data_IF_964603502013
#
_entry.id   IF_964603502013
#
_cell.length_a   1.000
_cell.length_b   1.000
_cell.length_c   1.000
_cell.angle_alpha   90.00
_cell.angle_beta   90.00
_cell.angle_gamma   90.00
#
_symmetry.space_group_name_H-M   'P 1'
#
loop_
_entity.id
_entity.type
_entity.pdbx_description
1 polymer ?
#
# COMPACT_ATOMS: atom_id res chain seq x y z
N UNK A 1 -5.81 35.12 -3.58
CA UNK A 1 -5.23 34.25 -2.13
C UNK A 1 -4.33 32.94 -2.89
N UNK A 2 -2.83 33.34 -2.34
CA UNK A 2 -2.34 32.06 -3.15
C UNK A 2 -2.94 30.49 -2.16
N UNK A 3 -3.23 30.06 -3.46
CA UNK A 3 -3.56 28.50 -2.70
C UNK A 3 -2.92 27.62 -1.85
N UNK A 4 -3.00 26.75 -1.44
CA UNK A 4 -1.98 25.78 -0.52
C UNK A 4 -1.79 24.57 -1.46
N UNK A 5 -2.70 24.39 -2.66
CA UNK A 5 -2.77 23.01 -3.55
C UNK A 5 -1.63 23.14 -4.01
N UNK A 6 -0.74 21.81 -3.91
CA UNK A 6 0.23 21.41 -5.07
C UNK A 6 0.23 21.19 -6.52
N UNK A 7 0.55 21.65 -7.49
CA UNK A 7 0.25 21.08 -8.75
C UNK A 7 0.16 19.83 -9.26
N UNK A 8 1.22 18.93 -8.71
CA UNK A 8 1.31 17.63 -9.15
C UNK A 8 1.11 16.88 -8.04
N UNK A 9 1.27 17.05 -6.56
CA UNK A 9 0.77 15.85 -5.53
C UNK A 9 -0.86 15.42 -5.36
N UNK A 10 -1.05 14.61 -5.34
CA UNK A 10 -2.22 14.18 -5.21
C UNK A 10 -3.09 14.70 -3.95
N UNK A 11 -4.05 15.23 -3.19
CA UNK A 11 -4.28 16.20 -2.04
C UNK A 11 -6.06 15.70 -2.22
N UNK A 12 -6.44 15.37 -1.00
CA UNK A 12 -7.84 14.98 -1.18
C UNK A 12 -8.45 16.42 -1.38
N UNK A 13 -9.93 16.28 -1.89
CA UNK A 13 -10.58 17.90 -2.12
C UNK A 13 -10.93 18.40 -1.12
N UNK A 14 -11.39 17.69 0.19
CA UNK A 14 -11.28 17.82 1.26
C UNK A 14 -11.13 16.96 2.39
N UNK A 15 -10.72 17.50 3.75
CA UNK A 15 -10.76 16.59 4.84
C UNK A 15 -8.84 16.16 4.79
N UNK A 16 -8.75 15.10 5.63
CA UNK A 16 -7.47 14.41 5.81
C UNK A 16 -7.15 13.28 5.05
N UNK A 17 -6.17 13.45 4.35
CA UNK A 17 -5.43 11.96 3.88
C UNK A 17 -4.68 11.26 4.95
N UNK A 18 -5.11 9.99 4.93
CA UNK A 18 -4.72 8.81 5.79
C UNK A 18 -3.13 8.45 4.73
N UNK A 19 -3.37 7.47 4.16
CA UNK A 19 -2.58 6.98 3.53
C UNK A 19 -3.44 6.59 1.91
N UNK A 20 -2.34 5.93 1.08
CA UNK A 20 -2.52 5.42 -0.14
C UNK A 20 -3.07 4.27 0.32
N UNK A 21 -4.41 3.88 -0.32
CA UNK A 21 -4.89 2.59 0.52
C UNK A 21 -4.68 1.28 -0.91
N UNK A 22 -4.07 1.74 -2.33
CA UNK A 22 -3.82 0.58 -3.19
C UNK A 22 -3.98 1.47 -4.35
N UNK A 23 -3.12 0.71 -5.60
CA UNK A 23 -2.86 1.71 -6.52
C UNK A 23 -3.40 0.43 -7.63
N UNK A 24 -3.79 0.50 -8.55
CA UNK A 24 -3.95 -0.42 -9.75
C UNK A 24 -3.52 0.15 -11.40
N UNK A 25 -3.32 -0.95 -12.12
CA UNK A 25 -2.85 -0.20 -13.38
C UNK A 25 -3.59 -1.23 -14.09
N UNK A 26 -4.65 -0.41 -15.29
CA UNK A 26 -4.96 -1.57 -16.15
C UNK A 26 -4.99 -1.08 -17.49
N UNK A 27 -4.03 -1.58 -18.62
CA UNK A 27 -3.57 -0.55 -19.43
C UNK A 27 -2.81 0.00 -19.54
N UNK A 28 -3.76 1.47 -19.42
CA UNK A 28 -3.03 2.85 -19.73
C UNK A 28 -3.55 3.58 -18.77
N UNK A 29 -4.48 3.05 -18.13
CA UNK A 29 -5.75 3.63 -16.89
C UNK A 29 -4.77 3.59 -15.33
N UNK A 30 -4.51 4.52 -14.48
CA UNK A 30 -4.36 4.31 -13.40
C UNK A 30 -5.30 4.69 -12.16
N UNK A 31 -5.63 3.77 -11.59
CA UNK A 31 -6.77 3.77 -10.30
C UNK A 31 -6.01 3.93 -9.04
N UNK A 32 -6.19 5.51 -8.34
CA UNK A 32 -5.40 5.45 -7.21
C UNK A 32 -7.03 5.30 -6.21
N UNK A 33 -6.54 4.19 -4.88
CA UNK A 33 -7.65 4.35 -3.82
C UNK A 33 -6.61 5.13 -2.78
N UNK A 34 -7.69 6.16 -2.00
CA UNK A 34 -7.11 6.51 -0.79
C UNK A 34 -7.85 6.49 0.83
N UNK A 35 -7.03 5.95 1.61
CA UNK A 35 -7.91 6.18 2.78
C UNK A 35 -7.78 7.60 3.04
N UNK A 36 -9.27 8.17 3.23
CA UNK A 36 -9.23 9.25 3.84
C UNK A 36 -10.27 9.83 5.25
N UNK A 37 -10.20 10.67 5.82
CA UNK A 37 -11.62 11.31 6.40
C UNK A 37 -12.32 12.36 6.16
N UNK A 38 -13.21 12.68 5.70
CA UNK A 38 -13.80 14.01 5.15
C UNK A 38 -14.04 14.98 6.52
N UNK A 39 -13.85 14.57 7.51
CA UNK A 39 -13.41 16.03 8.31
C UNK A 39 -11.84 15.08 9.49
N UNK A 40 -11.59 16.00 10.20
CA UNK A 40 -10.56 15.30 11.54
C UNK A 40 -11.32 14.23 12.59
N UNK A 41 -12.87 14.37 12.80
CA UNK A 41 -13.41 13.52 13.59
C UNK A 41 -14.21 12.84 12.82
N UNK A 42 -13.78 12.15 11.75
CA UNK A 42 -14.93 11.55 10.98
C UNK A 42 -13.95 10.10 10.63
N UNK A 43 -15.08 8.67 10.61
CA UNK A 43 -14.25 7.38 10.16
C UNK A 43 -13.80 7.64 9.13
N UNK A 44 -12.69 7.39 9.06
CA UNK A 44 -11.54 7.02 8.09
C UNK A 44 -12.72 5.98 6.71
N UNK A 45 -12.53 6.06 5.63
CA UNK A 45 -13.30 5.41 4.37
C UNK A 45 -12.07 5.49 3.47
N UNK A 46 -12.25 5.01 2.06
CA UNK A 46 -11.73 4.50 0.76
C UNK A 46 -12.37 5.90 -0.26
N UNK A 47 -12.07 6.96 -0.57
CA UNK A 47 -11.99 7.35 -1.94
C UNK A 47 -11.61 7.01 -3.13
N UNK A 48 -12.09 6.91 -4.41
CA UNK A 48 -11.24 6.62 -5.25
C UNK A 48 -10.52 7.93 -6.32
N UNK A 49 -9.76 7.51 -7.14
CA UNK A 49 -9.26 8.56 -8.56
C UNK A 49 -9.08 7.78 -9.45
N UNK A 50 -8.72 8.18 -10.75
CA UNK A 50 -8.26 7.54 -11.69
C UNK A 50 -7.55 8.69 -12.76
N UNK A 51 -6.96 8.44 -13.18
CA UNK A 51 -6.01 8.95 -14.45
C UNK A 51 -5.85 8.26 -16.00
N UNK A 52 -5.73 8.90 -16.86
CA UNK A 52 -5.77 7.75 -18.31
C UNK A 52 -3.87 8.47 -18.41
N UNK A 53 -3.33 7.37 -19.09
CA UNK A 53 -2.28 7.88 -19.60
C UNK A 53 -0.89 8.03 -18.86
N UNK A 54 -1.38 8.53 -18.01
CA UNK A 54 0.06 8.92 -16.33
C UNK A 54 -0.70 9.11 -15.34
N UNK A 55 -0.01 9.11 -13.87
CA UNK A 55 -0.62 8.84 -12.80
C UNK A 55 -0.47 10.32 -12.08
N UNK A 56 -0.99 11.31 -12.95
CA UNK A 56 -0.52 12.80 -12.10
C UNK A 56 -1.80 13.74 -12.46
N UNK A 57 -2.97 13.61 -13.35
CA UNK A 57 -4.04 14.28 -13.48
C UNK A 57 -4.98 13.26 -13.01
N UNK A 58 -5.29 13.41 -11.82
CA UNK A 58 -6.26 12.67 -11.09
C UNK A 58 -7.92 12.94 -11.35
N UNK A 59 -8.93 12.57 -11.95
CA UNK A 59 -10.14 12.73 -11.32
C UNK A 59 -10.85 12.14 -10.72
N UNK A 60 -11.40 12.77 -9.99
CA UNK A 60 -12.36 12.22 -8.91
C UNK A 60 -13.23 11.33 -8.69
N UNK A 61 -13.97 10.12 -8.18
CA UNK A 61 -14.98 9.06 -8.28
C UNK A 61 -15.85 9.02 -7.30
N UNK A 62 -16.96 8.51 -7.50
CA UNK A 62 -17.73 8.09 -5.71
C UNK A 62 -16.65 7.77 -5.17
N UNK A 63 -17.01 7.44 -3.84
CA UNK A 63 -16.22 6.25 -2.79
C UNK A 63 -16.46 5.02 -3.21
N UNK A 64 -15.02 4.03 -3.09
CA UNK A 64 -15.16 2.46 -3.48
C UNK A 64 -15.79 2.46 -1.87
N UNK A 65 -15.22 2.67 -0.69
CA UNK A 65 -15.54 2.29 0.87
C UNK A 65 -16.22 3.77 1.60
N UNK A 66 -17.13 2.85 2.30
CA UNK A 66 -17.50 3.94 4.00
C UNK A 66 -17.92 2.98 5.22
N UNK A 67 -17.42 3.06 5.68
CA UNK A 67 -17.66 2.07 7.37
C UNK A 67 -19.46 1.64 7.66
N UNK A 68 -19.53 0.22 7.21
CA UNK A 68 -20.91 0.13 7.84
C UNK A 68 -21.11 -0.71 8.40
N UNK A 69 -22.48 -0.90 9.13
CA UNK A 69 -22.82 -1.80 10.43
C UNK A 69 -22.40 -1.11 11.27
N UNK A 70 -21.33 -2.24 12.31
CA UNK A 70 -20.44 -1.89 13.28
C UNK A 70 -19.25 -1.45 12.75
N UNK A 71 -18.81 -0.99 12.08
CA UNK A 71 -16.97 -0.60 11.96
C UNK A 71 -17.05 0.81 12.06
N UNK A 72 -16.32 1.62 12.80
CA UNK A 72 -15.97 2.19 13.31
C UNK A 72 -15.16 3.56 12.64
N UNK A 73 -14.37 2.70 11.57
CA UNK A 73 -13.02 2.92 10.69
C UNK A 73 -12.62 2.00 9.43
N UNK A 74 -12.60 2.84 8.42
CA UNK A 74 -11.42 1.42 7.25
C UNK A 74 -10.17 2.17 7.38
N UNK A 75 -9.06 1.34 7.25
CA UNK A 75 -8.08 1.37 7.31
C UNK A 75 -7.51 1.01 5.76
N UNK A 76 -6.40 1.91 4.81
CA UNK A 76 -5.81 1.12 4.18
C UNK A 76 -4.73 0.30 3.93
N UNK A 77 -4.99 -0.38 2.65
CA UNK A 77 -4.91 -2.24 2.40
C UNK A 77 -4.52 -2.41 0.97
N UNK A 78 -5.13 -3.00 0.30
CA UNK A 78 -4.15 -3.32 -1.19
C UNK A 78 -5.42 -3.49 -2.59
N UNK A 79 -5.07 -3.42 -3.13
CA UNK A 79 -6.00 -3.64 -4.36
C UNK A 79 -5.13 -4.43 -5.46
N UNK A 80 -6.06 -5.53 -6.05
CA UNK A 80 -5.44 -6.49 -6.57
C UNK A 80 -6.34 -7.12 -7.47
N UNK A 81 -5.73 -7.50 -8.88
CA UNK A 81 -7.40 -8.26 -9.69
C UNK A 81 -7.25 -9.85 -9.01
N UNK A 82 -8.51 -9.92 -8.74
CA UNK A 82 -8.51 -11.00 -8.80
C UNK A 82 -8.32 -12.53 -10.00
N UNK A 83 -9.40 -14.05 -9.88
CA UNK A 83 -9.56 -14.68 -11.09
C UNK A 83 -10.63 -14.07 -12.21
N UNK A 84 -11.28 -13.26 -12.03
CA UNK A 84 -12.96 -12.76 -12.58
C UNK A 84 -13.17 -11.64 -11.99
N UNK A 85 -12.47 -10.64 -11.57
CA UNK A 85 -12.70 -9.51 -10.69
C UNK A 85 -11.81 -8.92 -10.15
N UNK A 86 -11.91 -7.59 -9.61
CA UNK A 86 -10.79 -6.49 -9.06
C UNK A 86 -11.28 -6.58 -7.57
N UNK A 87 -10.63 -7.28 -6.79
CA UNK A 87 -10.63 -7.50 -4.91
C UNK A 87 -9.85 -5.72 -4.43
N UNK A 88 -10.76 -5.55 -3.56
CA UNK A 88 -10.51 -4.26 -2.89
C UNK A 88 -10.17 -5.14 -1.17
N UNK A 89 -9.05 -5.61 -0.71
CA UNK A 89 -8.60 -5.59 0.52
C UNK A 89 -8.16 -4.65 1.35
N UNK A 90 -9.33 -4.46 2.40
CA UNK A 90 -8.80 -3.47 3.08
C UNK A 90 -9.22 -3.63 4.95
N UNK A 91 -8.34 -2.87 6.18
CA UNK A 91 -8.86 -3.45 7.13
C UNK A 91 -9.83 -2.66 7.87
N UNK A 92 -10.87 -3.64 8.51
CA UNK A 92 -12.15 -3.14 8.74
C UNK A 92 -11.65 -3.00 11.01
N UNK A 93 -12.05 -1.94 11.44
CA UNK A 93 -12.02 -1.78 12.71
C UNK A 93 -13.35 -1.63 13.48
N UNK A 94 -13.62 -2.73 14.25
CA UNK A 94 -15.04 -2.84 15.38
C UNK A 94 -14.62 -2.67 16.34
N UNK A 95 -15.49 -2.76 16.81
CA UNK A 95 -15.50 -2.39 18.55
C UNK A 95 -14.69 -4.03 19.48
N UNK A 96 -15.22 -4.86 18.39
CA UNK A 96 -14.68 -6.28 18.80
C UNK A 96 -13.81 -6.95 18.48
N UNK A 97 -12.60 -5.72 17.57
CA UNK A 97 -11.48 -5.99 16.70
C UNK A 97 -11.11 -5.51 15.63
N UNK A 98 -10.19 -6.15 15.28
CA UNK A 98 -9.47 -5.77 13.61
C UNK A 98 -9.14 -6.75 12.91
N UNK A 99 -9.99 -6.95 11.36
CA UNK A 99 -9.61 -7.71 10.41
C UNK A 99 -9.56 -7.56 8.93
N UNK A 100 -9.29 -8.23 8.07
CA UNK A 100 -9.32 -7.91 6.66
C UNK A 100 -10.45 -8.76 6.09
N UNK A 101 -10.75 -7.38 5.53
CA UNK A 101 -11.78 -7.59 4.90
C UNK A 101 -12.12 -7.34 2.90
N UNK A 102 -12.57 -7.87 2.58
CA UNK A 102 -12.67 -7.75 0.77
C UNK A 102 -13.69 -7.01 0.69
N UNK A 103 -13.53 -6.19 -0.41
CA UNK A 103 -14.88 -5.46 -1.61
C UNK A 103 -14.59 -5.67 -2.97
N UNK A 104 -15.06 -6.19 -3.73
CA UNK A 104 -15.01 -6.54 -5.10
C UNK A 104 -15.81 -5.75 -6.60
N UNK A 105 -15.47 -5.67 -7.63
CA UNK A 105 -16.29 -5.08 -8.33
C UNK A 105 -15.96 -5.93 -9.81
N UNK A 106 -16.75 -5.87 -10.89
CA UNK A 106 -16.06 -7.06 -11.81
C UNK A 106 -15.45 -6.07 -12.54
N UNK A 107 -15.74 -4.94 -12.65
CA UNK A 107 -14.85 -4.72 -14.27
C UNK A 107 -13.94 -2.83 -13.40
N UNK A 108 -13.03 -2.57 -13.71
CA UNK A 108 -12.58 -1.54 -13.17
C UNK A 108 -13.24 -0.37 -14.33
N UNK A 109 -12.84 -0.28 -15.09
CA UNK A 109 -13.78 0.68 -15.81
C UNK A 109 -15.37 1.16 -15.56
N UNK A 110 -16.35 -0.11 -14.89
CA UNK A 110 -17.40 0.34 -14.63
C UNK A 110 -17.20 1.21 -12.85
N UNK A 111 -16.35 1.32 -12.41
CA UNK A 111 -16.32 2.29 -11.14
C UNK A 111 -16.03 3.90 -10.93
N UNK A 112 -16.42 4.40 -12.24
CA UNK A 112 -15.97 5.83 -12.09
C UNK A 112 -17.21 6.32 -12.21
N UNK A 113 -17.94 6.01 -11.35
CA UNK A 113 -19.18 6.93 -11.02
C UNK A 113 -18.97 8.37 -10.38
N UNK A 114 -19.71 9.05 -11.00
CA UNK A 114 -19.55 10.63 -10.31
C UNK A 114 -20.69 11.10 -10.24
N UNK A 115 -21.12 11.39 -8.75
CA UNK A 115 -22.65 11.52 -8.43
C UNK A 115 -22.44 12.85 -8.04
N UNK A 116 -23.13 13.95 -7.72
CA UNK A 116 -22.97 15.37 -6.93
C UNK A 116 -23.24 15.48 -5.58
N UNK A 117 -23.33 13.90 -4.69
CA UNK A 117 -23.06 13.57 -3.61
C UNK A 117 -21.12 14.11 -3.21
N UNK A 118 -20.57 14.58 -2.67
CA UNK A 118 -19.08 13.86 -2.13
C UNK A 118 -19.08 12.84 -1.37
N UNK A 119 -19.90 12.41 -0.83
CA UNK A 119 -19.49 11.09 0.15
C UNK A 119 -20.44 10.06 -0.31
N UNK A 120 -21.14 10.22 -1.90
CA UNK A 120 -21.80 8.97 -2.34
C UNK A 120 -20.65 7.85 -2.79
N UNK A 121 -20.91 6.24 -2.37
CA UNK A 121 -20.69 5.27 -2.69
C UNK A 121 -20.92 4.69 -4.06
N UNK A 122 -19.64 4.21 -4.59
CA UNK A 122 -19.88 3.52 -6.07
C UNK A 122 -20.40 2.38 -5.35
N UNK A 123 -21.88 2.14 -6.77
CA UNK A 123 -23.22 0.88 -6.10
C UNK A 123 -22.22 -0.09 -7.20
N UNK A 124 -20.64 -0.30 -7.64
CA UNK A 124 -20.83 -1.62 -8.69
C UNK A 124 -19.29 -1.95 -7.63
N UNK A 125 -18.93 -1.09 -6.47
CA UNK A 125 -18.45 -1.63 -5.11
C UNK A 125 -19.18 -2.68 -4.20
N UNK A 126 -19.38 -3.48 -4.87
CA UNK A 126 -19.72 -5.18 -3.78
C UNK A 126 -18.75 -5.40 -2.19
N UNK A 127 -19.36 -5.04 -1.05
CA UNK A 127 -18.51 -6.13 0.23
C UNK A 127 -19.29 -7.17 0.02
N UNK A 128 -17.57 -8.16 0.26
CA UNK A 128 -18.18 -9.79 0.21
C UNK A 128 -17.68 -9.99 1.67
N UNK A 129 -17.20 -8.78 2.73
CA UNK A 129 -16.88 -9.40 4.17
C UNK A 129 -15.40 -9.90 4.47
N UNK A 130 -15.09 -10.12 5.64
CA UNK A 130 -14.16 -10.95 6.15
C UNK A 130 -13.43 -12.09 5.24
N UNK A 131 -12.35 -11.61 5.33
CA UNK A 131 -11.37 -12.91 4.80
C UNK A 131 -9.87 -13.18 5.02
N UNK A 132 -9.84 -12.54 6.49
CA UNK A 132 -8.72 -12.92 7.27
C UNK A 132 -9.31 -11.81 8.68
N UNK A 133 -9.52 -12.84 9.54
CA UNK A 133 -10.08 -12.75 11.24
C UNK A 133 -9.17 -13.11 12.13
N UNK A 134 -9.27 -13.65 13.09
CA UNK A 134 -8.62 -13.56 14.64
C UNK A 134 -8.53 -15.28 14.41
N UNK A 135 -7.50 -15.89 14.64
CA UNK A 135 -6.99 -17.28 14.89
C UNK A 135 -6.73 -17.46 15.80
N UNK A 136 -6.17 -18.82 16.22
CA UNK A 136 -6.11 -19.26 17.97
C UNK A 136 -4.64 -18.56 18.57
N UNK A 137 -3.95 -18.43 17.12
CA UNK A 137 -1.91 -17.74 17.63
C UNK A 137 -2.16 -16.42 17.09
N UNK A 138 -3.23 -15.53 16.28
CA UNK A 138 -2.65 -14.69 15.70
C UNK A 138 -3.92 -13.90 15.74
N UNK A 139 -3.75 -12.75 16.27
CA UNK A 139 -5.34 -11.89 16.38
C UNK A 139 -4.82 -10.01 15.53
N UNK A 140 -5.99 -9.06 15.52
CA UNK A 140 -5.59 -7.82 14.83
C UNK A 140 -5.35 -7.74 13.46
N UNK A 141 -5.30 -8.58 12.71
CA UNK A 141 -5.08 -8.57 11.42
C UNK A 141 -5.54 -7.36 10.33
N UNK A 142 -3.90 -6.50 9.80
CA UNK A 142 -4.16 -5.81 9.39
C UNK A 142 -3.57 -5.08 8.19
N UNK A 143 -3.82 -4.18 7.73
CA UNK A 143 -2.62 -3.76 6.46
C UNK A 143 -2.28 -4.76 5.57
N UNK A 144 -2.99 -5.08 4.69
CA UNK A 144 -2.97 -6.13 3.33
C UNK A 144 -2.11 -5.50 2.46
N UNK A 145 -1.23 -6.26 2.24
CA UNK A 145 -0.51 -6.12 1.06
C UNK A 145 -0.51 -7.30 0.30
N UNK A 146 -1.53 -7.24 -1.21
CA UNK A 146 -1.88 -8.22 -2.21
C UNK A 146 -0.92 -8.23 -3.13
N UNK A 147 0.16 -9.05 -3.63
CA UNK A 147 0.80 -9.05 -4.88
C UNK A 147 0.49 -10.69 -5.16
N UNK A 148 0.55 -10.92 -6.65
CA UNK A 148 0.70 -11.95 -7.46
C UNK A 148 1.82 -13.38 -6.92
N UNK A 149 1.39 -14.18 -6.59
CA UNK A 149 2.41 -15.35 -6.38
C UNK A 149 2.93 -15.66 -7.93
N UNK A 150 3.81 -15.02 -8.08
CA UNK A 150 5.04 -15.52 -9.13
C UNK A 150 6.24 -16.32 -9.11
N UNK A 151 5.89 -17.39 -8.36
CA UNK A 151 6.70 -18.38 -7.93
C UNK A 151 7.18 -19.07 -9.03
N UNK A 152 5.85 -19.28 -10.18
CA UNK A 152 6.38 -20.30 -11.25
C UNK A 152 6.94 -18.99 -12.45
N UNK A 153 7.68 -18.87 -12.69
CA UNK A 153 8.38 -18.07 -14.08
C UNK A 153 8.02 -18.68 -15.49
N UNK A 154 7.01 -19.54 -15.17
CA UNK A 154 6.96 -20.47 -16.99
C UNK A 154 5.34 -19.96 -17.01
N UNK A 155 4.92 -19.09 -16.81
CA UNK A 155 3.60 -18.66 -17.02
C UNK A 155 3.39 -17.48 -17.92
N UNK A 156 2.95 -17.50 -18.98
CA UNK A 156 2.47 -16.53 -20.03
C UNK A 156 1.89 -15.24 -19.80
N UNK A 157 0.50 -16.18 -19.13
CA UNK A 157 -0.24 -15.18 -18.44
C UNK A 157 -1.04 -15.30 -16.88
N UNK A 158 -0.58 -14.65 -16.51
CA UNK A 158 -1.33 -14.39 -14.71
C UNK A 158 0.04 -14.89 -13.88
N UNK A 159 -0.48 -15.51 -13.13
CA UNK A 159 0.43 -16.45 -11.59
C UNK A 159 -0.53 -17.59 -11.13
N UNK A 160 0.53 -18.36 -9.99
CA UNK A 160 -0.24 -19.18 -9.70
C UNK A 160 -1.35 -19.09 -8.69
N UNK A 161 -1.39 -18.40 -8.10
CA UNK A 161 -2.32 -17.68 -6.77
C UNK A 161 -1.82 -16.19 -6.37
N UNK A 162 -2.13 -15.45 -5.31
CA UNK A 162 -1.72 -14.56 -4.49
C UNK A 162 -1.00 -14.85 -3.41
N UNK A 163 -0.37 -14.09 -3.10
CA UNK A 163 0.60 -13.30 -1.33
C UNK A 163 0.08 -12.56 -0.56
N UNK A 164 -0.19 -12.39 0.35
CA UNK A 164 -0.82 -11.07 1.07
C UNK A 164 0.52 -11.53 2.74
N UNK A 165 1.05 -10.00 2.28
CA UNK A 165 2.15 -9.94 3.54
C UNK A 165 0.63 -8.80 4.73
N UNK A 166 0.61 -8.91 5.78
CA UNK A 166 -0.35 -8.24 6.65
C UNK A 166 0.84 -8.54 7.88
N UNK A 167 0.12 -7.55 8.92
CA UNK A 167 0.46 -7.68 10.60
C UNK A 167 -0.74 -7.82 11.36
N UNK A 168 -0.15 -8.39 12.36
CA UNK A 168 -1.06 -8.93 13.40
C UNK A 168 -0.90 -8.69 14.71
N UNK A 169 -0.70 -8.62 15.67
CA UNK A 169 -0.85 -8.84 17.38
C UNK A 169 -1.35 -7.17 17.78
N UNK A 170 -1.08 -6.48 18.70
CA UNK A 170 -1.22 -5.17 19.36
C UNK A 170 -0.13 -4.43 18.51
N UNK A 171 -0.64 -2.83 18.52
CA UNK A 171 0.31 -1.66 17.59
C UNK A 171 1.30 -1.35 18.13
N UNK A 172 1.69 -1.83 19.17
CA UNK A 172 3.28 -1.71 19.69
C UNK A 172 3.80 -2.80 20.00
N UNK A 173 3.59 -3.77 18.82
CA UNK A 173 4.27 -4.93 18.87
C UNK A 173 3.60 -5.80 17.83
N UNK A 174 3.47 -4.92 16.17
CA UNK A 174 3.13 -5.80 15.19
C UNK A 174 3.80 -6.85 14.67
N UNK A 175 3.49 -7.88 14.55
CA UNK A 175 3.96 -8.95 13.91
C UNK A 175 3.90 -9.28 12.32
N UNK A 176 4.62 -8.87 11.18
CA UNK A 176 4.51 -9.14 9.55
C UNK A 176 4.34 -10.70 9.67
N UNK A 177 3.21 -11.02 9.04
CA UNK A 177 2.46 -12.18 8.50
C UNK A 177 2.81 -12.33 7.23
N UNK A 178 2.95 -13.65 6.57
CA UNK A 178 2.75 -14.49 5.17
C UNK A 178 1.31 -15.25 5.09
N UNK A 179 0.26 -14.88 4.33
CA UNK A 179 -0.67 -15.54 3.63
C UNK A 179 -0.38 -15.99 2.70
N UNK A 180 -1.09 -17.03 1.98
CA UNK A 180 -1.34 -17.36 0.39
C UNK A 180 -2.93 -17.60 0.18
N UNK A 181 -2.93 -17.47 -1.16
CA UNK A 181 -4.56 -18.27 -1.93
C UNK A 181 -4.31 -18.02 -2.93
N UNK A 182 -5.20 -19.43 -3.61
CA UNK A 182 -5.36 -19.52 -4.81
C UNK A 182 -6.43 -18.91 -5.54
N UNK A 183 -7.37 -18.42 -4.63
CA UNK A 183 -8.61 -17.62 -5.49
C UNK A 183 -8.47 -16.16 -4.87
N UNK A 184 -7.66 -15.57 -4.27
CA UNK A 184 -7.99 -14.22 -3.96
C UNK A 184 -8.65 -14.05 -2.51
N UNK A 185 -9.68 -15.31 -1.90
CA UNK A 185 -10.45 -14.86 -1.17
C UNK A 185 -10.33 -15.83 0.22
N UNK A 186 -9.85 -17.02 -0.14
CA UNK A 186 -10.05 -17.99 0.53
C UNK A 186 -8.55 -18.11 1.72
N UNK A 187 -7.98 -17.37 2.16
CA UNK A 187 -6.64 -17.16 3.12
C UNK A 187 -5.95 -18.31 3.69
N UNK A 188 -4.85 -18.96 3.66
CA UNK A 188 -4.48 -19.47 4.41
C UNK A 188 -2.82 -19.02 5.21
N UNK A 189 -3.09 -18.79 6.47
CA UNK A 189 -1.57 -18.16 7.12
C UNK A 189 -0.66 -18.97 6.77
N UNK A 190 0.41 -19.22 6.43
CA UNK A 190 1.85 -19.55 6.38
C UNK A 190 2.76 -19.10 8.10
N UNK A 191 2.89 -18.28 8.25
CA UNK A 191 2.67 -17.93 9.41
C UNK A 191 4.10 -16.24 9.76
N UNK A 192 4.69 -15.94 10.54
CA UNK A 192 5.43 -14.86 10.88
C UNK A 192 6.53 -14.70 9.77
N UNK A 193 6.90 -13.84 9.41
CA UNK A 193 7.71 -13.77 8.39
C UNK A 193 9.10 -13.40 9.40
N UNK A 194 10.17 -14.15 8.95
CA UNK A 194 11.87 -14.49 9.55
C UNK A 194 12.22 -14.37 8.45
N UNK A 195 14.02 -13.34 8.88
CA UNK A 195 14.68 -13.26 8.06
C UNK A 195 15.83 -14.23 8.46
N UNK A 196 16.43 -14.48 7.33
CA UNK A 196 18.05 -14.97 6.88
C UNK A 196 18.77 -14.09 6.94
N UNK A 197 19.66 -13.94 8.01
CA UNK A 197 20.72 -12.70 7.87
C UNK A 197 20.44 -11.50 8.47
N UNK A 198 21.27 -10.76 8.56
CA UNK A 198 20.46 -9.02 9.37
C UNK A 198 20.06 -8.59 8.55
N UNK A 199 18.68 -8.18 8.61
CA UNK A 199 18.06 -7.16 8.18
C UNK A 199 18.17 -5.80 8.21
N UNK A 200 19.50 -5.48 8.53
CA UNK A 200 20.18 -4.01 9.35
C UNK A 200 18.97 -3.23 9.74
N UNK A 201 17.90 -3.38 10.96
CA UNK A 201 17.17 -2.49 11.17
C UNK A 201 17.60 -1.55 12.22
N UNK A 202 18.35 -2.09 12.42
CA UNK A 202 20.00 -1.33 13.61
C UNK A 202 20.52 -0.22 13.17
N UNK A 203 21.06 -0.41 12.22
CA UNK A 203 22.26 0.30 11.50
C UNK A 203 21.67 1.99 11.52
N UNK A 204 22.71 2.59 11.68
CA UNK A 204 22.23 4.33 11.66
C UNK A 204 22.07 4.52 13.34
N UNK A 205 21.82 5.48 13.42
CA UNK A 205 22.10 6.28 14.77
C UNK A 205 21.32 5.30 16.43
N UNK A 206 21.11 4.15 16.47
CA UNK A 206 19.99 3.74 16.94
C UNK A 206 21.02 2.86 17.86
N UNK A 207 21.80 2.74 19.15
CA UNK A 207 22.39 1.76 20.08
C UNK A 207 22.34 0.36 19.68
N UNK A 208 23.19 -0.49 19.67
CA UNK A 208 23.14 -1.96 18.92
C UNK A 208 22.33 -2.48 20.09
N UNK A 209 22.15 -2.24 21.13
CA UNK A 209 20.90 -2.90 22.48
C UNK A 209 19.86 -1.92 22.82
N UNK A 210 19.13 -1.34 21.28
CA UNK A 210 18.20 -1.15 21.29
C UNK A 210 16.85 -2.22 21.27
N UNK A 211 16.57 -2.22 21.29
CA UNK A 211 15.42 -3.02 20.85
C UNK A 211 14.21 -2.80 18.97
N UNK A 212 14.86 -3.97 18.42
CA UNK A 212 14.29 -3.83 17.07
C UNK A 212 13.24 -3.07 16.84
N UNK A 213 12.88 -2.10 15.94
CA UNK A 213 11.56 -1.10 15.80
C UNK A 213 10.81 -1.85 15.55
N UNK A 214 9.44 -1.51 16.24
CA UNK A 214 8.10 -2.06 15.18
C UNK A 214 8.22 -2.20 13.13
N UNK A 215 8.32 -3.00 12.57
CA UNK A 215 8.40 -2.79 11.62
C UNK A 215 6.66 -3.16 11.02
N UNK A 216 5.72 -1.81 10.31
CA UNK A 216 4.97 -1.83 9.87
C UNK A 216 4.54 -1.64 8.30
N UNK A 217 3.43 -1.67 7.62
CA UNK A 217 3.06 -1.47 6.75
C UNK A 217 4.32 -2.43 5.17
N UNK A 218 4.69 -3.75 5.62
CA UNK A 218 5.42 -3.93 4.50
C UNK A 218 4.58 -4.55 2.91
N UNK A 219 5.77 -4.44 2.44
CA UNK A 219 5.14 -4.29 1.02
C UNK A 219 6.10 -5.54 0.21
N UNK A 220 5.53 -6.10 -0.74
CA UNK A 220 6.68 -7.11 -2.09
C UNK A 220 6.63 -6.18 -3.15
N UNK A 221 7.61 -6.78 -3.70
CA UNK A 221 7.38 -6.41 -5.40
C UNK A 221 8.67 -7.39 -5.49
N UNK A 222 8.59 -7.53 -6.55
CA UNK A 222 9.67 -8.34 -7.59
C UNK A 222 10.58 -7.70 -8.40
N UNK A 223 11.85 -7.63 -8.93
CA UNK A 223 12.67 -6.43 -9.52
C UNK A 223 13.29 -7.27 -9.99
N UNK A 224 14.03 -7.01 -11.37
CA UNK A 224 15.47 -7.57 -12.21
C UNK A 224 16.18 -7.27 -11.48
N UNK A 225 17.73 -7.23 -11.17
CA UNK A 225 18.51 -6.78 -10.74
C UNK A 225 18.84 -6.57 -12.31
N UNK A 226 19.61 -5.33 -12.87
CA UNK A 226 20.06 -4.91 -14.49
C UNK A 226 21.68 -4.88 -14.25
N UNK A 227 22.43 -5.71 -12.98
CA UNK A 227 23.62 -5.56 -13.05
C UNK A 227 24.00 -7.83 -13.35
N UNK A 228 23.51 -8.02 -12.73
CA UNK A 228 23.53 -9.68 -12.91
C UNK A 228 22.12 -10.17 -13.11
N UNK A 229 21.59 -9.34 -13.77
CA UNK A 229 19.98 -10.32 -14.22
C UNK A 229 19.00 -11.15 -13.77
N UNK A 230 19.64 -11.24 -12.09
CA UNK A 230 18.87 -12.15 -11.42
C UNK A 230 17.31 -11.54 -10.98
N UNK A 231 16.53 -12.06 -10.74
CA UNK A 231 15.03 -11.62 -9.94
C UNK A 231 15.24 -11.58 -8.33
N UNK A 232 14.85 -10.88 -7.78
CA UNK A 232 15.00 -10.30 -6.35
C UNK A 232 13.76 -9.83 -6.39
N UNK A 233 13.28 -10.24 -4.49
CA UNK A 233 12.32 -9.80 -3.59
C UNK A 233 12.46 -8.53 -3.23
N UNK A 234 12.08 -7.78 -3.40
CA UNK A 234 12.07 -6.24 -2.72
C UNK A 234 10.92 -5.85 -1.60
N UNK A 235 11.37 -6.02 -0.33
CA UNK A 235 10.46 -5.69 1.04
C UNK A 235 10.30 -3.96 1.10
N UNK A 236 9.68 -3.67 0.99
CA UNK A 236 9.61 -2.65 1.42
C UNK A 236 8.74 -2.76 2.61
N UNK A 237 9.51 -1.46 3.90
CA UNK A 237 8.93 -1.51 5.30
C UNK A 237 9.01 -0.05 5.79
N UNK A 238 8.14 -0.03 6.98
CA UNK A 238 8.45 1.74 7.73
C UNK A 238 8.59 0.79 8.97
N UNK A 239 10.07 1.57 9.30
CA UNK A 239 9.98 1.36 10.92
C UNK A 239 9.54 2.33 11.72
N UNK A 240 9.02 2.17 12.68
CA UNK A 240 8.79 3.14 14.03
C UNK A 240 9.75 3.58 15.04
N UNK A 241 10.58 4.66 14.79
CA UNK A 241 11.39 4.81 15.43
C UNK A 241 10.99 5.93 16.22
N UNK A 242 11.07 5.97 17.67
CA UNK A 242 10.82 7.52 18.34
C UNK A 242 9.97 8.18 18.00
N UNK A 243 8.87 7.94 17.60
CA UNK A 243 7.56 8.39 17.28
C UNK A 243 7.75 9.11 16.10
N UNK A 244 8.49 8.58 14.57
CA UNK A 244 9.11 8.66 13.42
C UNK A 244 8.84 7.75 12.48
N UNK A 245 8.08 7.45 11.66
CA UNK A 245 7.89 6.37 10.75
C UNK A 245 9.61 6.76 9.91
N UNK A 246 10.11 5.46 9.88
CA UNK A 246 11.31 5.46 8.98
C UNK A 246 10.84 4.52 7.66
N UNK A 247 10.57 5.11 6.56
CA UNK A 247 10.73 4.52 5.17
C UNK A 247 11.63 3.33 4.76
N UNK A 248 11.97 2.42 4.13
CA UNK A 248 12.94 1.49 3.39
C UNK A 248 12.78 0.44 2.63
N UNK A 249 13.37 -0.28 2.18
CA UNK A 249 13.77 -1.64 1.82
C UNK A 249 14.75 -2.63 2.26
N UNK A 250 14.76 -3.59 2.24
CA UNK A 250 15.64 -4.78 1.97
C UNK A 250 15.51 -5.69 0.63
N UNK A 251 16.50 -5.54 0.20
CA UNK A 251 16.81 -6.73 -1.03
C UNK A 251 17.03 -8.06 -0.89
N UNK A 252 16.27 -9.18 -1.03
CA UNK A 252 16.83 -10.61 -1.26
C UNK A 252 15.70 -11.55 -1.49
N UNK A 253 15.03 -12.84 -0.73
CA UNK A 253 14.50 -14.30 -1.58
C UNK A 253 13.41 -14.51 -0.62
N UNK A 254 12.27 -14.29 -0.64
CA UNK A 254 11.16 -14.75 -0.17
C UNK A 254 10.87 -16.01 -0.70
N UNK A 255 10.95 -17.22 0.73
CA UNK A 255 10.74 -18.49 0.16
C UNK A 255 9.90 -19.04 1.76
N UNK A 256 8.19 -19.63 1.04
CA UNK A 256 7.84 -19.40 2.41
C UNK A 256 7.65 -18.56 2.95
N UNK A 257 7.42 -18.53 4.66
CA UNK A 257 8.30 -17.20 5.81
C UNK A 257 9.23 -16.60 5.63
N UNK A 258 10.45 -17.20 5.22
CA UNK A 258 12.03 -16.70 5.28
C UNK A 258 12.19 -15.62 4.31
N UNK A 259 12.69 -14.53 4.67
CA UNK A 259 13.15 -13.95 3.81
C UNK A 259 14.65 -13.84 3.78
N UNK A 260 15.06 -14.37 2.82
CA UNK A 260 16.74 -14.50 2.82
C UNK A 260 17.13 -13.22 2.36
N UNK A 261 17.83 -12.55 3.41
CA UNK A 261 18.52 -11.19 2.69
C UNK A 261 19.76 -11.12 2.16
N UNK A 262 19.93 -10.59 0.97
CA UNK A 262 20.77 -10.54 0.49
C UNK A 262 21.41 -8.77 0.68
N UNK A 263 20.77 -7.48 0.58
CA UNK A 263 21.27 -6.15 1.13
C UNK A 263 19.86 -5.84 2.18
N UNK A 264 20.90 -5.38 3.08
CA UNK A 264 20.17 -4.86 4.47
C UNK A 264 19.26 -3.97 4.44
N UNK A 265 18.48 -3.24 5.00
CA UNK A 265 17.72 -1.73 5.53
C UNK A 265 18.06 -0.88 4.53
N UNK A 266 17.77 -0.23 3.91
CA UNK A 266 18.03 0.99 2.88
C UNK A 266 16.76 2.04 3.04
N UNK A 267 17.19 3.30 3.37
CA UNK A 267 16.45 3.99 3.27
C UNK A 267 15.17 4.52 2.02
N UNK A 268 14.31 4.36 1.64
CA UNK A 268 14.19 5.17 0.45
C UNK A 268 13.77 6.13 -0.39
N UNK A 269 13.65 6.82 1.26
CA UNK A 269 13.32 8.80 1.11
C UNK A 269 14.04 9.26 2.53
N UNK A 270 15.08 10.18 1.92
CA UNK A 270 15.96 11.13 2.73
C UNK A 270 15.25 12.11 3.16
N UNK A 271 13.87 12.21 2.66
CA UNK A 271 13.30 13.49 3.27
C UNK A 271 12.78 13.52 4.97
N UNK A 272 11.39 14.24 5.14
CA UNK A 272 10.34 14.41 6.40
C UNK A 272 9.48 13.12 6.52
N UNK A 273 8.82 13.57 5.38
CA UNK A 273 7.55 13.34 5.71
C UNK A 273 7.10 11.84 4.63
N UNK A 274 7.92 11.47 4.04
CA UNK A 274 7.82 10.33 3.37
C UNK A 274 7.13 8.96 4.16
N UNK A 275 6.50 8.11 3.90
CA UNK A 275 6.08 7.45 4.45
C UNK A 275 4.87 6.60 4.40
N UNK A 276 4.80 4.99 4.56
CA UNK A 276 4.40 3.98 4.09
C UNK A 276 3.53 3.58 3.01
N UNK A 277 5.14 3.73 2.22
CA UNK A 277 4.84 3.51 0.81
C UNK A 277 4.11 2.07 -0.27
N UNK A 278 3.56 2.69 -1.00
CA UNK A 278 2.50 1.62 -1.63
C UNK A 278 3.33 1.06 -3.18
N UNK A 279 3.16 -0.09 -3.10
CA UNK A 279 3.53 -0.32 -5.42
C UNK A 279 2.31 -0.67 -5.73
N UNK A 280 2.09 -0.33 -7.37
CA UNK A 280 1.12 -0.46 -7.68
C UNK A 280 1.17 -1.51 -8.39
N UNK A 281 -0.08 -2.03 -8.52
CA UNK A 281 -0.09 -3.76 -8.58
C UNK A 281 -1.18 -3.59 -10.41
N UNK A 282 -0.72 -4.66 -10.96
CA UNK A 282 -1.47 -4.55 -12.19
C UNK A 282 -2.42 -5.44 -12.75
N UNK A 283 -3.04 -5.38 -13.73
CA UNK A 283 -4.06 -5.97 -14.48
C UNK A 283 -3.66 -7.01 -15.51
N UNK A 284 -4.03 -8.10 -15.61
CA UNK A 284 -3.20 -9.35 -16.87
C UNK A 284 -3.59 -8.42 -17.88
N UNK A 285 -2.18 -8.40 -18.52
CA UNK A 285 -2.26 -8.03 -20.05
C UNK A 285 -1.39 -6.80 -20.27
N UNK A 286 -1.46 -5.90 -18.74
CA UNK A 286 -0.94 -4.50 -18.94
C UNK A 286 0.69 -4.78 -19.13
N UNK A 287 1.35 -5.50 -18.27
CA UNK A 287 2.44 -5.34 -18.49
C UNK A 287 3.05 -7.04 -19.46
N UNK A 288 4.32 -6.90 -20.32
CA UNK A 288 4.88 -7.97 -20.73
C UNK A 288 5.25 -8.84 -19.77
N UNK A 289 5.35 -10.47 -20.17
CA UNK A 289 6.58 -10.92 -18.88
C UNK A 289 7.84 -10.49 -18.81
N UNK A 290 8.57 -9.52 -19.68
CA UNK A 290 9.94 -8.83 -19.65
C UNK A 290 9.40 -7.90 -18.86
N UNK A 291 8.78 -6.86 -18.85
CA UNK A 291 8.62 -5.79 -18.34
C UNK A 291 7.67 -5.94 -16.76
N UNK A 292 6.99 -6.81 -16.39
CA UNK A 292 6.77 -7.30 -15.35
C UNK A 292 7.94 -6.79 -13.98
N UNK A 293 9.22 -7.51 -14.17
CA UNK A 293 10.17 -7.01 -13.63
C UNK A 293 11.32 -6.23 -13.72
N UNK A 294 11.20 -5.43 -14.63
CA UNK A 294 11.93 -4.29 -15.11
C UNK A 294 11.78 -3.31 -14.12
N UNK A 295 10.46 -2.80 -13.49
CA UNK A 295 10.42 -1.80 -12.41
C UNK A 295 8.91 -1.88 -12.02
N UNK A 296 9.03 -0.95 -10.68
CA UNK A 296 7.48 -0.85 -10.21
C UNK A 296 7.33 0.59 -10.15
N UNK A 297 6.32 0.88 -9.55
CA UNK A 297 5.77 2.09 -9.47
C UNK A 297 5.01 2.45 -7.80
N UNK A 298 5.92 3.22 -6.87
CA UNK A 298 5.59 3.37 -5.81
C UNK A 298 5.20 4.83 -5.14
N UNK A 299 4.31 4.54 -4.25
CA UNK A 299 3.70 6.05 -3.83
C UNK A 299 3.31 6.02 -2.47
N UNK A 300 4.04 6.83 -1.66
CA UNK A 300 4.37 7.27 0.09
C UNK A 300 3.64 8.68 0.30
N UNK A 301 3.10 8.21 1.48
CA UNK A 301 1.94 9.31 2.49
C UNK A 301 2.92 10.41 2.90
N UNK A 302 2.98 11.73 2.20
CA UNK A 302 3.36 12.75 3.03
C UNK A 302 2.48 13.57 3.96
N UNK A 303 3.22 13.17 5.35
CA UNK A 303 1.61 13.81 6.46
C UNK A 303 2.73 14.43 8.00
N UNK A 304 3.51 15.20 7.67
CA UNK A 304 4.50 15.77 7.98
C UNK A 304 5.08 15.04 9.72
N UNK A 305 5.51 13.89 8.99
CA UNK A 305 5.85 12.75 9.73
C UNK A 305 6.98 13.60 10.83
N UNK A 306 7.11 12.94 12.34
CA UNK A 306 8.36 13.30 12.69
C UNK A 306 8.01 14.97 13.22
N UNK A 307 6.84 15.33 12.91
CA UNK A 307 6.33 16.98 13.49
C UNK A 307 5.78 16.84 14.56
N UNK A 308 5.61 16.02 14.89
CA UNK A 308 3.98 15.91 15.79
C UNK A 308 2.87 16.48 15.49
N UNK A 309 2.29 15.62 14.22
CA UNK A 309 1.38 16.23 13.33
C UNK A 309 0.30 15.78 14.01
N UNK A 310 -0.42 16.99 14.02
CA UNK A 310 -1.62 16.76 14.23
C UNK A 310 -2.28 18.06 12.42
N UNK A 311 -2.95 17.20 11.89
CA UNK A 311 -3.30 17.58 10.53
C UNK A 311 -4.37 19.03 10.94
N UNK A 312 -4.75 19.17 11.61
CA UNK A 312 -5.56 20.27 11.70
C UNK A 312 -5.13 21.84 12.16
N UNK A 313 -3.98 21.25 12.41
CA UNK A 313 -3.16 22.99 12.30
C UNK A 313 -1.85 22.71 11.30
N UNK A 314 -2.24 22.09 10.25
CA UNK A 314 -1.37 22.31 8.79
C UNK A 314 -2.08 23.70 8.48
N UNK A 315 -1.28 24.60 7.71
CA UNK A 315 -2.08 25.90 6.82
C UNK A 315 -3.14 25.48 5.96
N UNK A 316 -2.85 24.41 4.96
CA UNK A 316 -3.93 24.33 4.33
C UNK A 316 -4.97 23.51 4.79
N UNK A 317 -5.52 23.03 6.22
CA UNK A 317 -6.15 22.94 6.80
C UNK A 317 -7.26 23.83 7.35
N UNK A 318 -6.52 24.98 7.87
CA UNK A 318 -6.74 26.93 8.20
C UNK A 318 -7.47 27.59 7.01
N UNK A 319 -6.65 27.39 6.09
CA UNK A 319 -7.06 27.56 4.84
C UNK A 319 -8.21 27.11 3.38
N UNK A 320 -8.48 25.76 3.65
CA UNK A 320 -8.32 25.36 2.54
C UNK A 320 -9.43 23.38 2.86
N UNK A 321 -9.12 23.64 3.83
CA UNK A 321 -10.12 22.18 4.62
C UNK A 321 -9.53 20.76 4.19
N UNK A 322 -8.31 21.16 3.90
CA UNK A 322 -7.42 19.67 3.19
C UNK A 322 -6.08 19.38 4.62
N UNK A 323 -5.98 18.05 4.38
CA UNK A 323 -4.28 17.96 4.92
C UNK A 323 -3.69 16.62 4.34
N UNK A 324 -2.46 16.72 4.32
CA UNK A 324 -1.62 15.60 3.78
C UNK A 324 -1.53 15.42 2.24
N UNK A 325 -0.46 14.90 1.75
CA UNK A 325 -0.58 14.46 0.25
C UNK A 325 0.00 13.42 0.07
N UNK A 326 -0.35 12.69 -1.03
CA UNK A 326 0.61 11.68 -1.86
C UNK A 326 1.90 12.35 -1.87
N UNK A 327 3.05 11.25 -2.23
CA UNK A 327 4.19 11.65 -3.16
C UNK A 327 4.02 11.64 -4.13
N UNK A 328 4.66 12.42 -5.19
CA UNK A 328 4.60 11.92 -6.46
C UNK A 328 4.67 10.19 -7.05
N UNK A 329 3.84 9.68 -7.90
CA UNK A 329 4.67 8.22 -8.05
C UNK A 329 5.94 7.91 -8.77
N UNK A 330 6.88 6.72 -7.93
CA UNK A 330 8.32 6.69 -8.13
C UNK A 330 8.43 5.69 -9.28
N UNK A 331 8.61 5.71 -10.25
CA UNK A 331 9.50 4.63 -10.95
C UNK A 331 10.56 3.96 -10.18
N UNK A 332 10.62 2.64 -9.67
CA UNK A 332 11.67 2.20 -8.92
C UNK A 332 12.14 1.03 -9.66
N UNK A 333 13.69 0.57 -10.12
CA UNK A 333 14.61 0.03 -10.99
C UNK A 333 16.10 -0.54 -9.83
N UNK A 334 16.29 -1.49 -9.86
CA UNK A 334 17.07 -2.13 -9.38
C UNK A 334 18.01 -2.65 -9.64
N UNK A 335 19.54 -1.70 -9.58
CA UNK A 335 21.10 -1.67 -9.53
C UNK A 335 21.77 -2.40 -8.61
N UNK A 336 22.60 -3.60 -9.15
CA UNK A 336 23.76 -4.14 -7.64
C UNK A 336 23.02 -4.34 -6.55
N UNK A 337 22.17 -4.53 -6.41
CA UNK A 337 20.81 -4.57 -4.80
C UNK A 337 20.75 -3.19 -4.61
N UNK A 338 20.57 -2.20 -5.37
CA UNK A 338 20.82 -1.13 -4.72
C UNK A 338 19.16 -0.35 -5.99
N UNK A 339 17.65 0.03 -4.95
CA UNK A 339 17.16 0.68 -5.67
C UNK A 339 17.41 2.33 -5.94
N UNK A 340 16.99 2.29 -7.25
CA UNK A 340 17.06 3.86 -7.71
C UNK A 340 15.90 4.39 -8.20
N UNK A 341 15.26 5.53 -8.37
CA UNK A 341 14.08 6.56 -8.26
C UNK A 341 13.77 7.35 -9.35
N UNK A 342 13.21 7.46 -10.08
CA UNK A 342 12.92 8.55 -10.48
C UNK A 342 11.02 8.86 -11.05
N UNK A 343 11.03 10.12 -10.98
CA UNK A 343 9.41 9.71 -11.12
C UNK A 343 8.68 9.27 -12.01
N UNK A 344 7.55 9.09 -11.87
CA UNK A 344 6.55 7.72 -13.36
C UNK A 344 7.01 8.87 -14.57
N UNK A 345 6.59 8.10 -15.62
CA UNK A 345 6.41 8.70 -17.29
C UNK A 345 5.30 9.33 -16.94
N UNK A 346 5.38 10.54 -17.60
CA UNK A 346 4.21 11.59 -18.27
C UNK A 346 4.07 12.53 -16.98
N UNK A 347 5.18 12.69 -16.12
CA UNK A 347 5.50 14.17 -15.04
C UNK A 347 4.96 15.12 -16.36
N UNK A 348 4.39 16.37 -16.18
CA UNK A 348 4.14 17.11 -17.08
C UNK A 348 5.30 18.18 -17.35
#
# INVERSE_FOLDING_TARGET
>A
MTTHRPELHFVPEDGVLDAPAGILRDGDTWHLFHQYRPTADSPARWGHTYSEESPFDWLDCDDALAPVGGELSLRAGSVAQGPDDIHLYFTSVTAAGISVHLARYADVDEICEVSDDPQALDPNVVRFGEVVGNTRNFDHFRSPSVVPDWASEDRDDGHDGWLMLALTGHSDAPVPVILESADGVSWRLRGGLKFDGDPGFLEGEVPATSPIPPVVSPRLVRLRDEVDGNIYDVLFVTLERGGRDVSGYLVGRLEGTTFTVVSGFRRVDFGHDFSRPRNTNTTTGTLTPEQRYERAVIVGLLNGNGRGDDATKHASWEAEGWANALSLPRRVTLEGGVLYQAPAPGLP
#
